data_IF_315933344577
#
_entry.id   IF_315933344577
#
_cell.length_a   1.000
_cell.length_b   1.000
_cell.length_c   1.000
_cell.angle_alpha   90.00
_cell.angle_beta   90.00
_cell.angle_gamma   90.00
#
_symmetry.space_group_name_H-M   'P 1'
#
loop_
_entity.id
_entity.type
_entity.pdbx_description
1 polymer ?
#
# COMPACT_ATOMS: atom_id res chain seq x y z
N UNK A 1 49.55 -8.41 -21.67
CA UNK A 1 48.73 -7.24 -21.44
C UNK A 1 47.67 -7.03 -23.01
N UNK A 2 46.69 -7.31 -22.91
CA UNK A 2 45.51 -7.86 -23.53
C UNK A 2 45.00 -8.80 -23.71
N UNK A 3 43.77 -8.48 -22.69
CA UNK A 3 42.54 -9.70 -22.45
C UNK A 3 41.62 -9.36 -21.49
N UNK A 4 42.04 -8.45 -20.69
CA UNK A 4 41.08 -7.53 -19.40
C UNK A 4 40.29 -6.40 -20.15
N UNK A 5 39.51 -6.70 -21.19
CA UNK A 5 38.86 -6.00 -21.81
C UNK A 5 37.08 -7.14 -21.89
N UNK A 6 37.24 -7.63 -21.94
CA UNK A 6 35.33 -8.57 -22.51
C UNK A 6 34.95 -8.91 -20.87
N UNK A 7 34.97 -8.52 -19.86
CA UNK A 7 34.07 -8.90 -18.78
C UNK A 7 33.15 -7.80 -18.34
N UNK A 8 33.31 -6.22 -19.28
CA UNK A 8 32.81 -5.39 -19.22
C UNK A 8 31.75 -5.21 -20.07
N UNK A 9 31.31 -5.99 -20.90
CA UNK A 9 29.83 -5.66 -21.73
C UNK A 9 29.25 -7.04 -21.84
N UNK A 10 28.96 -7.34 -20.62
CA UNK A 10 27.85 -8.46 -20.24
C UNK A 10 26.72 -7.90 -19.30
N UNK A 11 27.15 -6.71 -19.03
CA UNK A 11 26.10 -5.73 -18.03
C UNK A 11 24.90 -5.29 -18.56
N UNK A 12 25.55 -5.07 -19.85
CA UNK A 12 23.78 -3.99 -20.95
C UNK A 12 23.02 -4.49 -21.27
N UNK A 13 22.53 -5.52 -21.65
CA UNK A 13 22.16 -6.73 -22.21
C UNK A 13 20.77 -6.94 -21.60
N UNK A 14 20.71 -7.32 -19.60
CA UNK A 14 19.98 -7.30 -19.14
C UNK A 14 18.81 -5.99 -19.42
N UNK A 15 18.04 -6.38 -20.56
CA UNK A 15 16.01 -5.88 -19.98
C UNK A 15 15.87 -6.52 -19.21
N UNK A 16 15.92 -5.53 -17.81
CA UNK A 16 14.90 -6.10 -16.98
C UNK A 16 13.45 -6.29 -17.30
N UNK A 17 12.92 -7.18 -17.73
CA UNK A 17 12.09 -7.85 -17.66
C UNK A 17 11.39 -7.04 -16.25
N UNK A 18 11.14 -6.02 -16.27
CA UNK A 18 10.35 -5.85 -15.15
C UNK A 18 9.28 -6.23 -14.53
N UNK A 19 9.08 -7.78 -13.46
CA UNK A 19 7.96 -7.98 -13.74
C UNK A 19 6.80 -7.43 -13.45
N UNK A 20 5.39 -7.52 -14.05
CA UNK A 20 4.49 -7.23 -13.74
C UNK A 20 3.95 -7.83 -12.48
N UNK A 21 4.93 -7.76 -11.06
CA UNK A 21 4.95 -8.38 -9.75
C UNK A 21 3.48 -7.71 -9.30
N UNK A 22 2.54 -8.27 -8.75
CA UNK A 22 1.74 -7.38 -7.85
C UNK A 22 2.43 -6.80 -6.63
N UNK A 23 1.97 -5.65 -5.52
CA UNK A 23 2.78 -5.45 -4.88
C UNK A 23 2.73 -6.06 -3.95
N UNK A 24 3.82 -6.84 -3.17
CA UNK A 24 3.88 -7.43 -1.98
C UNK A 24 3.19 -6.53 -1.00
N UNK A 25 1.98 -7.80 -0.43
CA UNK A 25 1.41 -7.12 1.17
C UNK A 25 2.44 -6.67 2.04
N UNK A 26 3.88 -7.24 2.18
CA UNK A 26 4.59 -7.09 2.76
C UNK A 26 5.17 -5.48 2.67
N UNK A 27 5.19 -5.05 2.01
CA UNK A 27 6.15 -3.68 1.29
C UNK A 27 5.54 -2.48 2.14
N UNK A 28 3.78 -2.74 2.50
CA UNK A 28 3.21 -1.62 3.55
C UNK A 28 2.34 -2.31 4.21
N UNK A 29 2.12 -1.94 4.86
CA UNK A 29 1.69 -2.74 6.49
C UNK A 29 1.10 -1.80 7.30
N UNK A 30 -0.36 -2.02 7.97
CA UNK A 30 -0.30 -1.44 9.51
C UNK A 30 0.23 -1.90 10.73
N UNK A 31 0.84 -1.55 11.47
CA UNK A 31 1.46 -2.44 13.15
C UNK A 31 1.24 -1.02 14.14
N UNK A 32 0.96 -2.37 14.81
CA UNK A 32 0.33 -1.54 16.42
C UNK A 32 1.78 -0.88 16.67
N UNK A 33 1.61 0.67 17.44
CA UNK A 33 2.74 1.56 17.57
C UNK A 33 3.43 0.99 18.80
N UNK A 34 3.22 0.19 19.51
CA UNK A 34 4.01 -0.33 21.07
C UNK A 34 4.62 -1.65 20.91
N UNK A 35 3.80 -2.60 20.60
CA UNK A 35 3.61 -4.21 20.21
C UNK A 35 4.55 -4.24 19.07
N UNK A 36 4.39 -3.75 17.69
CA UNK A 36 4.67 -3.98 16.56
C UNK A 36 4.61 -5.00 15.60
N UNK A 37 2.68 -5.47 16.52
CA UNK A 37 2.09 -6.43 15.80
C UNK A 37 1.07 -5.81 14.88
N UNK A 38 1.11 -6.95 13.72
CA UNK A 38 0.31 -6.88 12.13
C UNK A 38 -1.31 -5.94 13.34
N UNK A 39 -1.92 -5.58 12.24
CA UNK A 39 -3.14 -5.23 12.28
C UNK A 39 -3.93 -6.47 12.12
N UNK A 40 -5.27 -7.19 12.94
CA UNK A 40 -6.13 -7.86 12.77
C UNK A 40 -7.02 -7.89 11.34
N UNK A 41 -7.15 -8.77 10.46
CA UNK A 41 -8.08 -8.53 9.85
C UNK A 41 -9.57 -8.11 10.28
N UNK A 42 -9.76 -8.50 11.07
CA UNK A 42 -11.23 -7.41 11.83
C UNK A 42 -11.53 -6.29 11.96
N UNK A 43 -9.69 -5.66 12.59
CA UNK A 43 -9.95 -4.26 12.76
C UNK A 43 -9.54 -3.56 10.94
N UNK A 44 -8.77 -3.64 10.43
CA UNK A 44 -8.97 -3.92 8.67
C UNK A 44 -10.13 -3.09 8.25
N UNK A 45 -11.05 -4.55 8.24
CA UNK A 45 -12.06 -4.76 7.69
C UNK A 45 -13.37 -3.92 8.37
N UNK A 46 -13.04 -3.64 10.07
CA UNK A 46 -13.98 -3.05 10.25
C UNK A 46 -13.54 -1.24 10.11
N UNK A 47 -12.12 -0.94 9.92
CA UNK A 47 -12.20 0.56 9.50
C UNK A 47 -12.07 0.99 7.94
N UNK A 48 -12.41 -0.40 7.21
CA UNK A 48 -12.63 0.24 5.64
C UNK A 48 -14.05 0.01 5.41
N UNK A 49 -14.91 -0.67 6.24
CA UNK A 49 -16.15 -0.78 6.24
C UNK A 49 -16.46 0.34 6.56
N UNK A 50 -16.21 1.17 7.99
CA UNK A 50 -16.74 2.58 8.34
C UNK A 50 -16.39 4.07 7.13
N UNK A 51 -15.02 3.36 6.71
CA UNK A 51 -14.48 4.76 5.78
C UNK A 51 -15.63 4.74 4.56
N UNK A 52 -16.13 3.39 4.09
CA UNK A 52 -16.98 2.48 2.98
C UNK A 52 -18.23 3.85 3.29
N UNK A 53 -18.34 3.39 4.55
CA UNK A 53 -20.09 4.02 4.69
C UNK A 53 -20.10 5.28 4.85
N UNK A 54 -19.22 6.02 5.47
CA UNK A 54 -18.74 7.27 6.12
C UNK A 54 -18.98 8.47 4.53
N UNK A 55 -18.44 7.93 2.90
CA UNK A 55 -18.30 8.51 2.63
C UNK A 55 -18.93 8.25 1.12
N UNK A 56 -19.65 6.84 0.61
CA UNK A 56 -20.61 6.60 -0.19
C UNK A 56 -21.91 5.97 0.26
N UNK A 57 -22.08 5.58 1.63
CA UNK A 57 -23.39 5.24 2.14
C UNK A 57 -23.29 3.72 2.18
N UNK A 58 -22.39 3.14 2.18
CA UNK A 58 -22.48 1.52 1.83
C UNK A 58 -20.86 0.80 1.45
N UNK A 59 -21.09 0.09 2.28
CA UNK A 59 -19.90 -1.44 2.42
C UNK A 59 -19.14 -0.98 1.29
N UNK A 60 -17.74 -1.76 0.82
CA UNK A 60 -17.47 -2.42 -0.39
C UNK A 60 -17.84 -3.70 -0.52
N UNK A 61 -18.60 -4.06 -0.89
CA UNK A 61 -19.18 -5.53 -1.21
C UNK A 61 -18.38 -6.28 -1.77
N UNK A 62 -17.84 -7.54 -1.61
CA UNK A 62 -16.96 -8.32 -1.64
C UNK A 62 -16.74 -9.02 -3.28
N UNK A 63 -18.53 -9.08 -3.27
CA UNK A 63 -18.97 -9.67 -5.00
C UNK A 63 -19.08 -8.50 -5.97
N UNK A 64 -19.52 -6.97 -5.60
CA UNK A 64 -19.74 -6.49 -6.51
C UNK A 64 -18.24 -5.50 -7.02
N UNK A 65 -17.98 -5.62 -8.29
CA UNK A 65 -17.08 -4.70 -8.97
C UNK A 65 -16.59 -3.51 -8.21
N UNK A 66 -15.56 -3.44 -7.62
CA UNK A 66 -15.08 -1.74 -7.64
C UNK A 66 -15.39 -0.34 -8.59
N UNK A 67 -16.49 -0.21 -8.80
CA UNK A 67 -17.27 0.78 -9.22
C UNK A 67 -17.32 2.15 -9.33
N UNK A 68 -17.61 3.13 -9.94
CA UNK A 68 -16.73 4.30 -10.57
C UNK A 68 -16.67 5.04 -9.10
N UNK A 69 -17.99 4.90 -8.44
CA UNK A 69 -18.35 6.13 -7.33
C UNK A 69 -16.96 5.64 -6.32
N UNK A 70 -16.67 4.07 -5.47
CA UNK A 70 -15.83 3.96 -5.10
C UNK A 70 -14.56 4.30 -5.41
N UNK A 71 -14.02 4.45 -6.76
CA UNK A 71 -13.12 4.38 -7.19
C UNK A 71 -12.52 6.32 -7.03
N UNK A 72 -13.97 7.21 -7.68
CA UNK A 72 -14.21 8.53 -7.33
C UNK A 72 -13.36 9.02 -6.05
N UNK A 73 -13.74 8.21 -5.24
CA UNK A 73 -13.67 8.48 -3.70
C UNK A 73 -12.61 7.93 -2.92
N UNK A 74 -11.88 7.04 -3.75
CA UNK A 74 -10.60 5.65 -3.00
C UNK A 74 -9.54 7.15 -2.26
N UNK A 75 -9.32 8.12 -2.65
CA UNK A 75 -8.56 8.71 -1.70
C UNK A 75 -9.57 9.35 -0.21
N UNK A 76 -10.45 9.89 0.01
CA UNK A 76 -11.48 10.08 0.66
C UNK A 76 -11.39 8.69 1.54
N UNK A 77 -11.64 7.52 1.30
CA UNK A 77 -12.06 6.52 1.77
C UNK A 77 -10.13 5.96 2.61
N UNK A 78 -9.65 5.86 2.01
CA UNK A 78 -8.33 6.38 2.18
C UNK A 78 -8.04 6.47 3.31
N UNK A 79 -7.99 8.05 3.29
CA UNK A 79 -7.85 9.02 4.68
C UNK A 79 -8.46 8.66 5.87
N UNK A 80 -9.81 8.22 5.81
CA UNK A 80 -11.15 7.55 6.69
C UNK A 80 -10.60 6.69 7.54
N UNK A 81 -9.97 5.64 6.39
CA UNK A 81 -9.63 4.59 6.80
C UNK A 81 -8.64 4.30 7.42
N UNK A 82 -7.24 5.17 7.09
CA UNK A 82 -5.96 5.51 7.82
C UNK A 82 -6.01 5.94 9.32
N UNK A 83 -6.91 7.16 9.51
CA UNK A 83 -7.15 8.21 10.51
C UNK A 83 -8.18 7.28 11.98
N UNK A 84 -9.20 6.03 10.98
CA UNK A 84 -9.37 4.62 12.15
C UNK A 84 -8.46 4.40 12.58
N UNK A 85 -7.25 3.54 12.18
CA UNK A 85 -6.63 2.52 12.17
C UNK A 85 -5.79 3.51 12.93
N UNK A 86 -5.30 4.83 13.07
CA UNK A 86 -4.28 5.02 13.81
C UNK A 86 -5.17 5.63 15.42
N UNK A 87 -6.16 5.98 15.32
CA UNK A 87 -6.74 6.14 16.78
C UNK A 87 -7.26 5.01 17.48
N UNK A 88 -7.11 3.44 16.48
CA UNK A 88 -6.12 2.41 17.26
C UNK A 88 -5.19 1.83 17.68
N UNK A 89 -4.27 3.08 17.58
CA UNK A 89 -2.53 2.80 17.72
C UNK A 89 -2.17 2.16 17.20
N UNK A 90 -2.42 2.09 15.82
CA UNK A 90 -1.69 1.29 14.73
C UNK A 90 -0.95 2.75 13.31
N UNK A 91 0.39 2.04 12.82
CA UNK A 91 0.93 3.05 12.49
C UNK A 91 1.07 2.70 10.97
N UNK A 92 1.18 3.29 10.15
CA UNK A 92 1.51 2.84 8.75
C UNK A 92 2.87 3.04 8.34
N UNK A 93 3.32 1.41 8.08
CA UNK A 93 4.86 1.08 7.77
C UNK A 93 5.16 0.51 6.23
N UNK A 94 5.76 1.31 5.69
CA UNK A 94 6.67 0.97 4.14
C UNK A 94 7.83 0.84 4.41
N UNK A 95 7.91 -0.45 3.85
CA UNK A 95 9.73 -1.38 3.91
C UNK A 95 10.26 -0.20 3.23
N UNK A 96 11.88 -0.32 3.70
CA UNK A 96 13.01 0.77 3.24
C UNK A 96 12.92 -0.07 1.60
N UNK A 97 13.19 0.93 1.09
CA UNK A 97 13.26 0.49 -0.92
C UNK A 97 11.99 -0.15 -1.38
N UNK A 98 11.38 -0.32 -1.04
CA UNK A 98 9.98 -0.48 -1.43
C UNK A 98 9.41 0.34 -2.74
N UNK A 99 8.93 0.27 -3.73
CA UNK A 99 8.22 0.66 -5.11
C UNK A 99 6.74 0.61 -4.40
N UNK A 100 5.68 1.12 -3.32
CA UNK A 100 4.93 0.36 -3.01
C UNK A 100 4.00 2.23 -2.71
N UNK A 101 4.94 2.98 -2.45
CA UNK A 101 4.42 4.56 -2.71
C UNK A 101 4.68 5.19 -4.14
N UNK A 102 5.67 4.33 -4.86
CA UNK A 102 5.72 4.81 -6.35
C UNK A 102 4.89 4.11 -7.18
N UNK A 103 4.21 3.11 -6.90
CA UNK A 103 2.99 3.07 -7.39
C UNK A 103 1.60 2.44 -7.00
N UNK A 104 1.09 3.07 -5.66
CA UNK A 104 0.01 3.53 -5.33
C UNK A 104 0.36 4.86 -3.91
N UNK A 105 0.77 6.04 -5.19
CA UNK A 105 0.84 7.06 -4.77
C UNK A 105 -0.31 7.67 -3.48
N UNK A 106 -1.64 7.81 -4.83
CA UNK A 106 -2.41 8.28 -3.75
C UNK A 106 -2.98 7.46 -1.97
N UNK A 107 -2.53 6.20 -2.28
CA UNK A 107 -3.00 5.50 -1.01
C UNK A 107 -1.95 5.74 -0.01
N UNK A 108 -0.61 5.83 -0.70
CA UNK A 108 0.32 6.31 0.19
C UNK A 108 0.28 7.78 0.93
N UNK A 109 0.07 9.12 -0.03
CA UNK A 109 0.33 10.16 0.07
C UNK A 109 -1.72 10.41 1.29
N UNK A 110 -2.02 9.42 1.23
CA UNK A 110 -3.52 9.83 2.18
C UNK A 110 -3.24 8.80 3.38
N UNK A 111 -1.47 7.97 3.36
CA UNK A 111 -1.37 7.40 4.51
C UNK A 111 -0.02 8.08 4.97
N UNK A 112 0.29 9.24 4.70
CA UNK A 112 1.59 9.35 5.02
C UNK A 112 1.89 9.92 6.43
N UNK A 113 0.63 10.80 6.87
CA UNK A 113 0.17 11.29 8.01
C UNK A 113 0.42 10.57 9.20
N UNK A 114 -0.05 9.29 9.22
CA UNK A 114 -0.23 7.88 9.84
C UNK A 114 1.56 6.80 10.12
N UNK A 115 2.50 8.03 9.78
CA UNK A 115 3.59 6.89 10.02
C UNK A 115 4.17 7.33 11.06
N UNK A 116 3.97 8.02 12.10
CA UNK A 116 4.57 8.32 13.59
C UNK A 116 3.41 7.72 14.73
#
# INVERSE_FOLDING_TARGET
>A
MKNIIYFFCLFLSSCALVPLYSIPSSDAKWVHRVTGEDVSTEILVRCSDYASLSIIGRRPDHNIVIDREYINNLDKINRIKGKCLYENGFIFKVKMFSVYCYRLEEVCNAYNEYRK
#
